data_IF_159448007899
#
_entry.id   IF_159448007899
#
_cell.length_a   1.000
_cell.length_b   1.000
_cell.length_c   1.000
_cell.angle_alpha   90.00
_cell.angle_beta   90.00
_cell.angle_gamma   90.00
#
_symmetry.space_group_name_H-M   'P 1'
#
loop_
_entity.id
_entity.type
_entity.pdbx_description
1 polymer ?
#
# COMPACT_ATOMS: atom_id res chain seq x y z
N UNK A 1 -16.48 0.41 -20.21
CA UNK A 1 -14.83 0.09 -19.34
C UNK A 1 -14.88 0.23 -17.71
N UNK A 2 -14.90 -0.91 -16.95
CA UNK A 2 -14.96 -1.04 -15.33
C UNK A 2 -13.60 0.27 -15.53
N UNK A 3 -14.59 1.35 -14.43
CA UNK A 3 -12.93 2.22 -14.76
C UNK A 3 -12.26 1.89 -13.39
N UNK A 4 -10.88 2.02 -13.59
CA UNK A 4 -9.98 2.07 -12.36
C UNK A 4 -10.58 2.83 -11.58
N UNK A 5 -11.21 2.78 -10.73
CA UNK A 5 -11.72 3.29 -9.34
C UNK A 5 -11.14 3.29 -8.25
N UNK A 6 -11.47 3.94 -7.21
CA UNK A 6 -10.79 4.12 -5.63
C UNK A 6 -11.18 2.75 -5.05
N UNK A 7 -12.78 1.98 -5.56
CA UNK A 7 -13.17 1.04 -5.20
C UNK A 7 -12.60 -0.73 -5.53
N UNK A 8 -11.69 -0.42 -7.06
CA UNK A 8 -11.06 -1.61 -7.75
C UNK A 8 -9.18 -1.63 -6.62
N UNK A 9 -9.25 -0.48 -6.22
CA UNK A 9 -7.91 -0.24 -4.95
C UNK A 9 -8.09 -0.78 -3.71
N UNK A 10 -9.26 -0.60 -3.10
CA UNK A 10 -9.64 -0.73 -1.97
C UNK A 10 -9.89 -2.71 -2.01
N UNK A 11 -10.79 -3.10 -2.77
CA UNK A 11 -10.95 -4.28 -3.30
C UNK A 11 -9.72 -5.28 -3.68
N UNK A 12 -8.54 -4.60 -4.52
CA UNK A 12 -7.11 -5.20 -4.55
C UNK A 12 -6.33 -5.30 -3.08
N UNK A 13 -6.66 -4.10 -2.54
CA UNK A 13 -5.95 -4.25 -1.10
C UNK A 13 -6.50 -5.13 -0.69
N UNK A 14 -7.91 -5.53 -0.30
CA UNK A 14 -8.60 -6.74 0.66
C UNK A 14 -8.04 -8.03 0.13
N UNK A 15 -8.12 -8.50 -1.30
CA UNK A 15 -7.58 -9.19 -1.82
C UNK A 15 -5.91 -9.82 -1.43
N UNK A 16 -4.93 -8.91 -1.49
CA UNK A 16 -3.70 -8.98 -1.08
C UNK A 16 -3.92 -10.00 0.63
N UNK A 17 -4.80 -8.95 1.39
CA UNK A 17 -5.23 -9.25 2.48
C UNK A 17 -5.36 -11.01 2.99
N UNK A 18 -6.03 -11.08 2.51
CA UNK A 18 -7.38 -12.34 2.44
C UNK A 18 -6.88 -13.38 1.35
N UNK A 19 -6.78 -13.56 0.22
CA UNK A 19 -6.17 -14.34 -0.59
C UNK A 19 -4.91 -15.04 -0.30
N UNK A 20 -4.02 -13.67 -0.39
CA UNK A 20 -2.31 -14.03 -0.54
C UNK A 20 -1.96 -13.66 0.78
N UNK A 21 -2.78 -13.11 1.89
CA UNK A 21 -2.38 -13.11 3.61
C UNK A 21 -0.99 -12.53 3.93
N UNK A 22 -0.84 -11.56 3.14
CA UNK A 22 0.50 -11.01 2.92
C UNK A 22 0.19 -9.76 4.09
N UNK A 23 1.54 -9.72 4.42
CA UNK A 23 1.59 -8.66 5.56
C UNK A 23 1.03 -7.32 5.54
N UNK A 24 0.88 -6.47 6.10
CA UNK A 24 0.57 -4.98 5.95
C UNK A 24 1.71 -4.37 5.15
N UNK A 25 2.99 -4.31 5.84
CA UNK A 25 3.64 -3.39 5.24
C UNK A 25 4.09 -4.38 3.37
N UNK A 26 3.93 -5.51 3.37
CA UNK A 26 4.41 -5.58 2.09
C UNK A 26 2.77 -4.91 0.90
N UNK A 27 1.38 -5.25 1.66
CA UNK A 27 0.75 -4.80 1.01
C UNK A 27 0.78 -3.25 0.69
N UNK A 28 0.98 -2.66 1.80
CA UNK A 28 1.39 -0.98 1.62
C UNK A 28 2.01 -0.65 0.37
N UNK A 29 3.59 -1.66 0.48
CA UNK A 29 4.60 -1.35 -0.81
C UNK A 29 3.93 -1.96 -2.17
N UNK A 30 3.27 -3.20 -2.32
CA UNK A 30 2.59 -3.06 -3.50
C UNK A 30 1.70 -2.03 -4.16
N UNK A 31 0.44 -1.55 -3.56
CA UNK A 31 -0.03 -0.63 -3.22
C UNK A 31 0.84 0.76 -4.05
N UNK A 32 2.02 0.94 -2.99
CA UNK A 32 2.91 2.11 -3.94
C UNK A 32 3.33 2.02 -5.34
N UNK A 33 3.14 0.91 -5.31
CA UNK A 33 4.03 0.69 -7.09
C UNK A 33 3.34 0.22 -8.19
N UNK A 34 2.03 -0.17 -7.59
CA UNK A 34 1.23 0.08 -8.48
C UNK A 34 0.25 1.55 -9.11
N UNK A 35 0.24 2.63 -7.92
CA UNK A 35 0.20 3.86 -7.60
C UNK A 35 1.22 4.47 -9.09
N UNK A 36 2.92 4.31 -8.33
CA UNK A 36 3.71 5.07 -9.53
C UNK A 36 3.14 3.93 -10.73
N UNK A 37 2.89 3.04 -10.91
CA UNK A 37 2.66 2.67 -12.47
C UNK A 37 1.68 3.39 -13.25
N UNK A 38 0.71 3.69 -12.26
CA UNK A 38 -0.95 4.48 -13.10
C UNK A 38 -0.63 5.69 -13.42
N UNK A 39 0.39 6.67 -12.12
CA UNK A 39 1.50 7.89 -12.60
C UNK A 39 1.99 8.05 -13.86
N UNK A 40 2.98 6.74 -14.19
CA UNK A 40 3.34 6.56 -15.62
C UNK A 40 2.38 6.66 -16.88
N UNK A 41 1.20 6.49 -16.56
CA UNK A 41 0.20 5.44 -17.54
C UNK A 41 -1.03 7.30 -17.58
N UNK A 42 -0.91 8.09 -17.01
CA UNK A 42 -1.54 9.27 -16.71
C UNK A 42 -0.40 10.08 -17.72
N UNK A 43 0.97 9.59 -17.48
CA UNK A 43 2.09 10.90 -18.04
C UNK A 43 2.24 10.08 -19.40
N UNK A 44 2.24 9.40 -19.68
CA UNK A 44 1.76 9.01 -21.35
C UNK A 44 0.43 9.21 -22.11
N UNK A 45 -0.23 9.50 -21.45
CA UNK A 45 -1.84 9.97 -21.52
C UNK A 45 -3.04 8.22 -22.13
N UNK A 46 -2.39 7.58 -21.46
CA UNK A 46 -3.25 6.20 -21.32
C UNK A 46 -4.46 6.24 -20.23
N UNK A 47 -4.27 7.15 -19.32
CA UNK A 47 -4.91 7.33 -18.61
C UNK A 47 -5.49 9.42 -18.34
N UNK A 48 -6.71 9.37 -18.26
CA UNK A 48 -6.92 10.12 -18.18
C UNK A 48 -7.25 10.83 -16.64
N UNK A 49 -7.86 10.19 -15.44
CA UNK A 49 -7.67 10.42 -14.13
C UNK A 49 -7.15 9.53 -13.57
N UNK A 50 -7.06 10.06 -12.06
CA UNK A 50 -6.14 9.40 -11.46
C UNK A 50 -6.89 8.80 -10.31
N UNK A 51 -7.12 7.43 -10.06
CA UNK A 51 -7.86 6.46 -9.15
C UNK A 51 -7.40 6.28 -7.83
N UNK A 52 -5.92 7.51 -7.45
CA UNK A 52 -5.67 7.50 -6.25
C UNK A 52 -5.58 8.93 -5.10
N UNK A 53 -6.15 9.39 -6.01
CA UNK A 53 -6.38 11.12 -6.13
C UNK A 53 -6.87 11.29 -4.64
N UNK A 54 -8.47 10.20 -4.63
CA UNK A 54 -9.12 9.90 -2.95
C UNK A 54 -8.08 8.98 -2.13
N UNK A 55 -7.51 8.21 -2.34
CA UNK A 55 -6.47 6.89 -1.26
C UNK A 55 -5.43 7.68 -0.58
N UNK A 56 -5.92 7.68 0.66
CA UNK A 56 -5.60 7.52 1.78
C UNK A 56 -5.03 6.58 2.44
N UNK A 57 -3.43 6.62 2.52
CA UNK A 57 -2.54 5.41 3.33
C UNK A 57 -3.15 6.02 4.72
N UNK A 58 -3.67 4.79 5.45
CA UNK A 58 -3.43 4.45 6.82
C UNK A 58 -1.81 4.43 7.29
N UNK A 59 -1.32 5.96 8.13
CA UNK A 59 -0.01 5.99 8.54
C UNK A 59 0.17 4.77 10.06
N UNK A 60 0.40 3.60 9.72
CA UNK A 60 0.86 2.83 11.02
C UNK A 60 1.95 3.44 11.56
N UNK A 61 1.81 3.62 12.97
CA UNK A 61 3.39 3.78 14.01
C UNK A 61 4.11 2.34 14.17
N UNK A 62 5.00 2.44 13.73
CA UNK A 62 5.52 1.35 14.09
C UNK A 62 6.44 1.60 15.22
N UNK A 63 6.21 0.75 16.22
CA UNK A 63 6.86 0.69 17.60
C UNK A 63 7.76 0.06 17.60
N UNK A 64 9.07 0.85 17.79
CA UNK A 64 10.18 0.11 17.97
C UNK A 64 10.22 -0.14 18.99
N UNK A 65 10.52 -1.23 19.73
CA UNK A 65 10.48 -2.08 21.08
C UNK A 65 12.54 -1.61 20.86
N UNK A 66 13.13 -1.12 21.57
CA UNK A 66 14.15 -1.01 22.08
C UNK A 66 14.19 -2.30 23.28
N UNK A 67 15.29 -3.41 22.69
CA UNK A 67 15.65 -4.51 24.23
C UNK A 67 16.62 -3.45 24.33
N UNK A 68 16.30 -2.89 25.95
CA UNK A 68 16.76 -2.76 26.86
C UNK A 68 17.88 -3.56 27.41
N UNK A 69 19.25 -3.50 28.06
CA UNK A 69 20.05 -4.14 27.99
C UNK A 69 20.04 -4.89 29.38
N UNK A 70 19.64 -5.34 29.86
CA UNK A 70 18.99 -5.77 31.57
C UNK A 70 19.51 -7.26 30.97
N UNK A 71 20.48 -7.66 30.30
CA UNK A 71 20.89 -9.38 30.43
C UNK A 71 22.40 -9.48 30.59
N UNK A 72 23.02 -8.33 30.83
CA UNK A 72 24.64 -8.52 30.62
C UNK A 72 25.06 -8.29 32.21
N UNK A 73 24.31 -9.76 33.19
CA UNK A 73 24.86 -9.63 34.16
C UNK A 73 26.14 -10.72 34.36
N UNK A 74 27.54 -10.00 34.50
CA UNK A 74 29.13 -10.84 34.64
C UNK A 74 28.61 -11.84 36.05
#
# INVERSE_FOLDING_TARGET
MKDLDLKFIKDLAYFFKTELKLRQATVYRSIQRIKKIIQFAIAENYLQKDPFHLYKNKKYKAVIVYLMDEGLQC
#
